data_IF_558557197864
#
_entry.id   IF_558557197864
#
_cell.length_a   1.000
_cell.length_b   1.000
_cell.length_c   1.000
_cell.angle_alpha   90.00
_cell.angle_beta   90.00
_cell.angle_gamma   90.00
#
_symmetry.space_group_name_H-M   'P 1'
#
loop_
_entity.id
_entity.type
_entity.pdbx_description
1 polymer ?
#
# COMPACT_ATOMS: atom_id res chain seq x y z
N UNK A 1 -10.37 0.81 -0.11
CA UNK A 1 -10.20 -0.66 -0.77
C UNK A 1 -11.02 -1.76 -0.65
N UNK A 2 -12.06 -1.50 0.25
CA UNK A 2 -12.97 -3.02 0.71
C UNK A 2 -13.37 -3.55 -0.44
N UNK A 3 -12.72 -3.49 -1.78
CA UNK A 3 -13.02 -4.68 -3.01
C UNK A 3 -12.05 -5.09 -3.59
N UNK A 4 -10.84 -5.04 -3.01
CA UNK A 4 -9.73 -4.58 -3.37
C UNK A 4 -8.69 -5.41 -2.67
N UNK A 5 -8.63 -6.52 -2.63
CA UNK A 5 -7.86 -7.89 -1.66
C UNK A 5 -6.23 -7.40 -1.81
N UNK A 6 -6.03 -7.49 -3.22
CA UNK A 6 -4.51 -7.42 -3.79
C UNK A 6 -3.79 -6.09 -2.97
N UNK A 7 -4.98 -4.54 -3.61
CA UNK A 7 -4.30 -3.52 -3.08
C UNK A 7 -4.49 -3.39 -1.71
N UNK A 8 -5.11 -4.12 -0.73
CA UNK A 8 -4.94 -4.21 0.45
C UNK A 8 -3.51 -4.83 0.93
N UNK A 9 -3.43 -6.11 0.91
CA UNK A 9 -2.38 -6.42 1.44
C UNK A 9 -0.61 -5.20 0.53
N UNK A 10 -1.06 -5.23 -0.46
CA UNK A 10 0.10 -4.30 -1.02
C UNK A 10 0.22 -3.03 0.36
N UNK A 11 -0.87 -2.17 0.55
CA UNK A 11 -1.02 -1.32 1.39
C UNK A 11 -0.40 -1.54 2.56
N UNK A 12 -1.04 -3.23 3.33
CA UNK A 12 -0.81 -3.36 4.24
C UNK A 12 1.17 -4.26 4.53
N UNK A 13 1.70 -4.53 3.76
CA UNK A 13 3.27 -4.57 3.25
C UNK A 13 4.27 -3.32 2.89
N UNK A 14 3.33 -2.29 2.09
CA UNK A 14 4.16 -1.13 2.61
C UNK A 14 3.91 -0.18 3.96
N UNK A 15 2.83 -0.28 4.79
CA UNK A 15 2.66 0.43 6.08
C UNK A 15 3.60 -0.41 7.29
N UNK A 16 3.85 -1.92 6.81
CA UNK A 16 4.79 -2.83 7.90
C UNK A 16 5.92 -2.59 7.50
N UNK A 17 6.61 -1.88 6.50
CA UNK A 17 7.95 -1.33 6.36
C UNK A 17 8.15 -0.44 6.65
N UNK A 18 7.31 0.71 6.31
CA UNK A 18 7.55 1.97 6.75
C UNK A 18 7.37 2.59 8.45
N UNK A 19 6.19 1.64 9.27
CA UNK A 19 5.92 1.93 10.42
C UNK A 19 6.41 1.29 11.14
N UNK A 20 7.78 -0.04 11.20
CA UNK A 20 7.81 -0.82 11.64
C UNK A 20 7.74 -0.85 13.33
N UNK A 21 7.14 -1.30 13.88
CA UNK A 21 6.54 -1.50 15.22
C UNK A 21 6.39 0.10 16.04
N UNK A 22 6.32 0.30 17.25
CA UNK A 22 5.29 1.13 17.89
C UNK A 22 6.13 2.38 17.91
N UNK A 23 7.09 2.47 17.79
CA UNK A 23 8.37 3.76 17.72
C UNK A 23 7.93 4.76 16.55
N UNK A 24 7.52 3.67 15.45
CA UNK A 24 6.85 4.50 14.13
C UNK A 24 5.93 4.81 13.80
N UNK A 25 4.79 3.84 14.61
CA UNK A 25 3.30 4.31 14.43
C UNK A 25 2.88 3.29 15.98
N UNK A 26 2.16 4.18 16.63
CA UNK A 26 1.78 3.36 18.14
C UNK A 26 0.28 2.71 17.83
N UNK A 27 -0.45 2.29 16.37
CA UNK A 27 -1.68 1.45 16.04
C UNK A 27 -0.82 0.78 14.81
N UNK A 28 -1.58 -0.76 14.67
CA UNK A 28 -1.17 -1.73 13.79
C UNK A 28 -2.18 -1.20 12.53
N UNK A 29 -1.72 -1.66 11.91
CA UNK A 29 -2.48 -1.45 10.09
C UNK A 29 -3.70 -1.72 9.93
N UNK A 30 -4.28 -2.71 10.94
CA UNK A 30 -5.96 -2.72 11.07
C UNK A 30 -6.65 -1.52 11.71
N UNK A 31 -5.70 -1.09 12.73
CA UNK A 31 -6.76 0.07 13.52
C UNK A 31 -6.27 1.36 12.76
N UNK A 32 -5.13 1.53 11.93
CA UNK A 32 -4.84 2.56 11.26
C UNK A 32 -6.09 2.53 10.13
N UNK A 33 -6.36 1.69 9.85
CA UNK A 33 -7.07 1.32 8.91
C UNK A 33 -8.20 1.42 9.31
N UNK A 34 -8.84 1.17 10.29
CA UNK A 34 -9.97 1.40 10.80
C UNK A 34 -10.45 3.27 11.21
N UNK A 35 -9.15 3.88 11.55
CA UNK A 35 -9.44 5.04 11.63
C UNK A 35 -8.72 5.89 10.75
N UNK A 36 -9.09 5.78 9.98
CA UNK A 36 -8.28 5.90 8.67
C UNK A 36 -7.45 6.99 8.71
N UNK A 37 -6.29 6.27 9.34
CA UNK A 37 -5.30 7.26 10.21
C UNK A 37 -4.30 7.74 8.80
N UNK A 38 -3.45 8.73 9.01
CA UNK A 38 -2.56 9.40 7.91
C UNK A 38 -1.47 8.23 7.77
N UNK A 39 -1.32 7.49 8.28
CA UNK A 39 -0.18 6.99 8.23
C UNK A 39 -0.34 5.32 7.18
N UNK A 40 -1.98 5.20 7.18
CA UNK A 40 -2.71 4.04 6.66
C UNK A 40 -2.40 5.13 5.33
N UNK A 41 -3.45 5.93 4.91
CA UNK A 41 -3.56 6.69 3.89
C UNK A 41 -2.43 7.23 3.49
N UNK A 42 -1.28 7.05 3.73
CA UNK A 42 -0.20 6.98 2.86
C UNK A 42 0.25 5.82 2.17
N UNK A 43 -0.01 4.55 3.18
CA UNK A 43 0.91 3.16 2.55
C UNK A 43 -0.08 3.27 1.07
N UNK A 44 -1.88 3.30 1.45
CA UNK A 44 -2.69 3.26 0.30
C UNK A 44 -2.26 4.39 -1.09
N UNK A 45 -1.88 5.14 -1.02
CA UNK A 45 -1.96 6.26 -1.82
C UNK A 45 0.01 5.64 -2.55
N UNK A 46 1.03 5.23 -1.91
CA UNK A 46 1.87 4.41 -2.58
C UNK A 46 1.56 3.10 -3.11
N UNK A 47 0.48 2.10 -2.74
CA UNK A 47 0.34 1.20 -3.15
C UNK A 47 -0.75 1.65 -4.66
N UNK A 48 -1.59 2.37 -4.48
CA UNK A 48 -2.27 3.19 -6.19
C UNK A 48 -1.57 3.67 -6.69
N UNK A 49 0.22 4.77 -6.33
CA UNK A 49 1.29 4.77 -7.10
C UNK A 49 1.57 3.66 -8.36
N UNK A 50 2.25 2.75 -7.27
CA UNK A 50 2.49 1.05 -7.79
C UNK A 50 1.99 0.51 -9.28
N UNK A 51 0.49 0.48 -8.31
CA UNK A 51 -0.58 0.30 -9.73
C UNK A 51 -0.91 0.82 -10.84
N UNK A 52 -0.55 2.33 -10.96
CA UNK A 52 -0.89 3.30 -12.09
C UNK A 52 0.83 3.30 -13.21
N UNK A 53 1.77 2.74 -12.45
CA UNK A 53 3.32 2.26 -12.95
C UNK A 53 2.69 0.96 -13.96
N UNK A 54 2.58 -0.36 -12.90
CA UNK A 54 2.08 -1.66 -13.65
C UNK A 54 1.09 -1.21 -15.40
N UNK A 55 0.22 -0.78 -14.95
CA UNK A 55 -1.18 -0.19 -15.51
C UNK A 55 -0.45 0.66 -17.16
N UNK A 56 0.16 1.54 -17.07
CA UNK A 56 0.78 2.36 -17.86
C UNK A 56 1.94 1.80 -18.56
N UNK A 57 2.84 0.47 -18.13
CA UNK A 57 3.71 -0.07 -18.60
C UNK A 57 3.43 -1.16 -19.60
N UNK A 58 2.67 -1.74 -19.24
CA UNK A 58 1.67 -3.21 -20.01
C UNK A 58 2.85 -3.58 -20.87
N UNK A 59 2.82 -2.31 -22.10
CA UNK A 59 3.36 -2.30 -23.29
C UNK A 59 4.94 -2.82 -23.40
N UNK A 60 5.76 -2.07 -21.96
CA UNK A 60 7.15 -2.12 -21.98
C UNK A 60 7.70 -3.50 -21.15
N UNK A 61 6.50 -3.82 -20.38
CA UNK A 61 7.19 -4.77 -19.61
C UNK A 61 7.38 -6.41 -20.39
N UNK A 62 6.27 -6.13 -21.51
CA UNK A 62 6.25 -7.47 -22.34
C UNK A 62 7.86 -7.72 -22.86
N UNK A 63 8.41 -6.53 -23.32
CA UNK A 63 9.64 -6.29 -24.39
C UNK A 63 10.95 -6.90 -23.55
N UNK A 64 10.55 -7.05 -22.21
CA UNK A 64 12.01 -7.53 -21.49
C UNK A 64 11.86 -9.22 -21.13
N UNK A 65 11.02 -10.11 -21.42
CA UNK A 65 11.37 -11.33 -21.37
C UNK A 65 11.48 -11.85 -23.02
#
# INVERSE_FOLDING_TARGET
MQHDIRMREAARAIYNAVYPGDEWSPVTFEEAEQHQSVHYRNAVAAAQGVRLHFLSDTTVQLALL
#
